data_IF_357475201594
#
_entry.id   IF_357475201594
#
_cell.length_a   1.000
_cell.length_b   1.000
_cell.length_c   1.000
_cell.angle_alpha   90.00
_cell.angle_beta   90.00
_cell.angle_gamma   90.00
#
_symmetry.space_group_name_H-M   'P 1'
#
loop_
_entity.id
_entity.type
_entity.pdbx_description
1 polymer ?
#
# COMPACT_ATOMS: atom_id res chain seq x y z
N UNK A 1 -21.24 -15.43 -11.11
CA UNK A 1 -20.25 -16.23 -10.94
C UNK A 1 -19.84 -16.85 -9.72
N UNK A 2 -19.78 -18.28 -9.48
CA UNK A 2 -19.29 -18.49 -7.99
C UNK A 2 -17.93 -18.06 -7.83
N UNK A 3 -17.44 -17.66 -6.62
CA UNK A 3 -15.88 -17.13 -7.11
C UNK A 3 -15.21 -18.08 -5.53
N UNK A 4 -14.63 -18.39 -5.31
CA UNK A 4 -13.49 -18.83 -4.26
C UNK A 4 -12.35 -18.04 -4.61
N UNK A 5 -12.45 -16.83 -3.24
CA UNK A 5 -11.57 -16.38 -2.74
C UNK A 5 -10.63 -16.70 -1.82
N UNK A 6 -9.55 -16.69 -1.91
CA UNK A 6 -8.67 -17.35 -0.97
C UNK A 6 -7.38 -16.58 -0.10
N UNK A 7 -7.28 -15.89 0.60
CA UNK A 7 -6.18 -15.07 1.13
C UNK A 7 -5.72 -15.59 2.39
N UNK A 8 -4.55 -16.28 2.46
CA UNK A 8 -3.75 -17.47 3.68
C UNK A 8 -3.11 -16.14 4.49
N UNK A 9 -3.14 -14.95 4.32
CA UNK A 9 -2.76 -13.96 4.99
C UNK A 9 -3.64 -13.07 5.40
N UNK A 10 -5.14 -13.00 5.38
CA UNK A 10 -5.81 -12.35 5.97
C UNK A 10 -5.81 -11.82 7.46
N UNK A 11 -4.55 -11.16 7.36
CA UNK A 11 -4.24 -10.17 9.12
C UNK A 11 -3.72 -8.78 8.67
N UNK A 12 -4.00 -7.92 9.85
CA UNK A 12 -3.44 -6.80 9.72
C UNK A 12 -4.13 -5.94 8.17
N UNK A 13 -3.22 -4.89 7.65
CA UNK A 13 -3.98 -4.36 6.27
C UNK A 13 -4.19 -5.01 5.26
N UNK A 14 -3.71 -6.23 5.08
CA UNK A 14 -4.24 -7.55 4.35
C UNK A 14 -5.90 -8.23 4.22
N UNK A 15 -6.19 -7.56 5.99
CA UNK A 15 -7.56 -8.46 6.61
C UNK A 15 -8.90 -6.99 5.79
N UNK A 16 -8.20 -5.96 6.09
CA UNK A 16 -8.54 -4.63 5.56
C UNK A 16 -9.35 -4.47 4.40
N UNK A 17 -7.89 -4.61 3.25
CA UNK A 17 -8.27 -4.85 1.67
C UNK A 17 -9.56 -6.06 1.17
N UNK A 18 -9.39 -6.83 2.23
CA UNK A 18 -9.66 -7.60 1.45
C UNK A 18 -11.70 -7.59 1.88
N UNK A 19 -11.27 -6.80 3.06
CA UNK A 19 -13.27 -6.61 3.94
C UNK A 19 -13.20 -5.57 2.97
N UNK A 20 -12.50 -4.41 2.70
CA UNK A 20 -12.91 -3.50 1.56
C UNK A 20 -12.90 -3.92 0.04
N UNK A 21 -12.49 -4.91 -0.58
CA UNK A 21 -12.63 -4.69 -1.62
C UNK A 21 -13.99 -6.06 -1.82
N UNK A 22 -14.21 -7.12 -1.00
CA UNK A 22 -15.19 -8.15 -0.83
C UNK A 22 -16.63 -7.22 -1.17
N UNK A 23 -16.87 -6.28 0.15
CA UNK A 23 -18.20 -5.47 0.38
C UNK A 23 -18.34 -5.14 -1.21
N UNK A 24 -17.28 -4.93 -2.21
CA UNK A 24 -17.47 -3.88 -3.54
C UNK A 24 -17.84 -4.85 -4.28
N UNK A 25 -17.53 -6.15 -4.66
CA UNK A 25 -17.88 -7.43 -5.78
C UNK A 25 -19.45 -7.34 -5.55
N UNK A 26 -19.99 -6.69 -6.52
CA UNK A 26 -21.25 -7.68 -7.29
C UNK A 26 -21.51 -7.87 -8.15
N UNK A 27 -22.63 -8.65 -8.16
CA UNK A 27 -22.84 -9.70 -9.06
C UNK A 27 -22.30 -11.13 -8.91
N UNK A 28 -21.79 -11.44 -7.90
CA UNK A 28 -20.81 -12.77 -7.51
C UNK A 28 -21.13 -13.40 -6.27
N UNK A 29 -21.16 -15.02 -6.54
CA UNK A 29 -21.53 -15.56 -5.35
C UNK A 29 -20.09 -16.03 -4.67
N UNK A 30 -19.76 -15.03 -3.44
CA UNK A 30 -18.28 -15.55 -3.50
C UNK A 30 -18.04 -15.94 -2.02
N UNK A 31 -17.19 -17.19 -1.55
CA UNK A 31 -16.68 -17.96 -0.66
C UNK A 31 -15.55 -17.23 -0.31
N UNK A 32 -15.34 -16.71 1.01
CA UNK A 32 -14.50 -16.49 1.38
C UNK A 32 -13.11 -17.19 2.51
N UNK A 33 -12.19 -17.75 2.07
CA UNK A 33 -11.38 -18.50 2.82
C UNK A 33 -10.08 -17.80 3.69
N UNK A 34 -10.38 -17.81 4.78
CA UNK A 34 -9.42 -16.35 5.69
C UNK A 34 -8.57 -17.41 6.77
N UNK A 35 -7.32 -16.87 7.21
CA UNK A 35 -6.69 -17.16 8.09
C UNK A 35 -7.97 -16.91 9.60
N UNK A 36 -6.97 -17.62 10.70
CA UNK A 36 -7.64 -17.72 11.93
C UNK A 36 -7.28 -16.05 12.92
N UNK A 37 -6.43 -15.32 11.97
CA UNK A 37 -5.77 -14.17 12.77
C UNK A 37 -6.98 -12.88 11.77
N UNK A 38 -8.09 -13.15 10.81
CA UNK A 38 -9.41 -12.39 10.45
C UNK A 38 -9.76 -11.76 11.86
N UNK A 39 -10.02 -10.08 11.91
CA UNK A 39 -11.05 -9.90 13.00
C UNK A 39 -12.07 -8.92 12.29
N UNK A 40 -12.59 -8.87 11.22
CA UNK A 40 -13.65 -8.49 10.90
C UNK A 40 -15.18 -8.83 10.96
N UNK A 41 -15.96 -8.70 10.55
CA UNK A 41 -17.33 -9.45 10.92
C UNK A 41 -17.06 -10.17 9.54
N UNK A 42 -18.66 -11.26 9.18
CA UNK A 42 -19.02 -11.41 8.10
C UNK A 42 -19.68 -10.70 7.14
N UNK A 43 -18.94 -10.75 5.87
CA UNK A 43 -19.77 -9.85 4.61
C UNK A 43 -21.59 -10.21 4.92
N UNK A 44 -22.11 -9.30 4.85
CA UNK A 44 -23.97 -9.71 4.21
C UNK A 44 -23.19 -10.81 2.80
N UNK A 45 -24.23 -11.45 2.40
CA UNK A 45 -24.19 -12.16 1.28
C UNK A 45 -23.34 -13.03 0.63
N UNK A 46 -22.07 -13.24 2.02
CA UNK A 46 -20.87 -14.04 1.61
C UNK A 46 -20.45 -15.09 2.14
N UNK A 47 -20.81 -15.98 1.88
CA UNK A 47 -19.65 -17.23 3.00
C UNK A 47 -18.49 -16.85 3.52
N UNK A 48 -17.95 -16.95 4.63
CA UNK A 48 -16.72 -16.89 5.10
C UNK A 48 -16.24 -18.64 5.96
N UNK A 49 -15.01 -18.94 5.60
CA UNK A 49 -14.75 -20.16 5.68
C UNK A 49 -13.26 -19.94 6.32
N UNK A 50 -13.08 -19.76 7.51
CA UNK A 50 -11.79 -19.85 8.51
C UNK A 50 -10.99 -21.21 8.38
N UNK A 51 -10.14 -21.55 7.17
CA UNK A 51 -9.63 -22.66 7.31
C UNK A 51 -7.91 -22.77 7.60
N UNK A 52 -7.57 -21.59 7.92
CA UNK A 52 -6.00 -21.66 8.01
C UNK A 52 -6.16 -20.86 9.36
N UNK A 53 -5.60 -22.26 10.21
CA UNK A 53 -4.99 -21.91 10.92
C UNK A 53 -3.87 -21.66 11.68
N UNK A 54 -2.91 -22.40 11.07
CA UNK A 54 -1.64 -22.22 11.16
C UNK A 54 -0.51 -21.23 12.46
N UNK A 55 -1.59 -20.02 12.42
CA UNK A 55 -1.05 -19.12 12.72
C UNK A 55 -0.25 -19.41 14.38
N UNK A 56 -1.11 -19.77 15.04
CA UNK A 56 -0.76 -20.65 16.19
C UNK A 56 -0.54 -21.38 16.57
N UNK A 57 0.35 -22.01 15.50
CA UNK A 57 1.07 -23.18 15.54
C UNK A 57 2.51 -23.02 15.67
N UNK A 58 3.39 -23.41 16.45
CA UNK A 58 4.59 -23.40 17.75
C UNK A 58 5.62 -23.30 16.22
N UNK A 59 5.73 -24.29 15.59
CA UNK A 59 6.75 -25.38 14.97
C UNK A 59 6.36 -25.23 13.27
N UNK A 60 7.50 -24.72 12.82
CA UNK A 60 7.13 -24.51 11.07
C UNK A 60 6.75 -25.80 10.43
N UNK A 61 6.77 -27.09 10.68
CA UNK A 61 6.75 -28.29 10.05
C UNK A 61 4.78 -28.42 10.45
N UNK A 62 4.29 -28.03 12.08
CA UNK A 62 2.73 -27.98 12.02
C UNK A 62 2.40 -27.20 11.76
N UNK A 63 3.08 -25.88 11.07
CA UNK A 63 2.33 -24.42 10.05
C UNK A 63 2.26 -25.12 8.55
N UNK A 64 3.16 -26.03 8.10
CA UNK A 64 3.26 -26.44 6.67
C UNK A 64 2.02 -27.55 6.63
N UNK A 65 2.03 -28.16 7.68
CA UNK A 65 0.96 -29.48 7.29
C UNK A 65 -0.40 -29.14 7.69
N UNK A 66 -0.93 -27.91 8.76
CA UNK A 66 -1.69 -27.02 8.93
C UNK A 66 -2.29 -26.52 7.40
N UNK A 67 -0.95 -26.09 7.01
CA UNK A 67 -1.43 -24.98 5.58
C UNK A 67 -1.71 -26.22 4.43
N UNK A 68 -1.43 -27.42 4.53
CA UNK A 68 -2.11 -28.11 3.77
C UNK A 68 -3.32 -28.81 3.98
N UNK A 69 -3.24 -29.58 4.84
CA UNK A 69 -4.88 -29.69 5.53
C UNK A 69 -5.78 -28.53 5.02
N UNK A 70 -5.59 -26.94 4.87
CA UNK A 70 -6.44 -26.07 4.32
C UNK A 70 -6.87 -26.42 3.36
N UNK A 71 -5.66 -26.37 2.66
CA UNK A 71 -5.87 -26.79 1.01
C UNK A 71 -6.55 -27.49 0.37
N UNK A 72 -5.93 -28.70 0.79
CA UNK A 72 -6.96 -29.86 1.13
C UNK A 72 -8.37 -29.82 0.93
N UNK A 73 -9.21 -29.29 2.00
CA UNK A 73 -10.31 -28.86 2.27
C UNK A 73 -10.64 -27.93 1.56
N UNK A 74 -10.12 -27.16 0.74
CA UNK A 74 -10.55 -26.27 -0.48
C UNK A 74 -10.56 -26.68 -1.68
N UNK A 75 -9.69 -27.91 -1.77
CA UNK A 75 -9.74 -28.65 -3.26
C UNK A 75 -11.09 -29.30 -2.86
N UNK A 76 -11.30 -30.00 -1.87
CA UNK A 76 -12.53 -30.98 -1.39
C UNK A 76 -14.01 -29.84 -1.58
N UNK A 77 -13.76 -28.94 -1.25
CA UNK A 77 -14.94 -27.76 -1.32
C UNK A 77 -15.01 -27.30 -2.95
N UNK A 78 -13.89 -27.25 -3.48
CA UNK A 78 -13.89 -26.59 -5.04
C UNK A 78 -14.32 -28.24 -6.14
N UNK A 79 -13.99 -29.44 -5.49
CA UNK A 79 -14.84 -30.45 -6.11
C UNK A 79 -16.45 -30.62 -6.15
N UNK A 80 -16.98 -30.69 -4.72
CA UNK A 80 -18.06 -30.66 -4.36
C UNK A 80 -19.23 -28.93 -5.55
N UNK A 81 -18.65 -27.99 -4.71
CA UNK A 81 -19.15 -26.52 -5.13
C UNK A 81 -18.99 -26.06 -6.34
N UNK A 82 -18.26 -26.73 -7.30
CA UNK A 82 -17.53 -26.28 -8.99
C UNK A 82 -17.60 -24.69 -8.84
N UNK A 83 -16.69 -24.25 -8.10
CA UNK A 83 -16.67 -22.67 -8.56
C UNK A 83 -16.05 -22.09 -9.43
N UNK A 84 -16.60 -21.63 -10.32
CA UNK A 84 -16.14 -20.89 -11.60
C UNK A 84 -15.02 -19.97 -11.56
N UNK A 85 -14.61 -19.48 -10.63
CA UNK A 85 -13.41 -18.93 -10.00
C UNK A 85 -12.20 -19.33 -9.16
N UNK A 86 -11.48 -19.35 -9.09
CA UNK A 86 -10.19 -19.22 -7.72
C UNK A 86 -9.49 -18.33 -7.89
N UNK A 87 -9.35 -17.13 -6.78
CA UNK A 87 -8.62 -15.76 -7.23
C UNK A 87 -7.94 -15.96 -5.53
N UNK A 88 -6.87 -16.34 -5.59
CA UNK A 88 -5.70 -16.52 -5.26
C UNK A 88 -5.12 -15.08 -4.72
N UNK A 89 -4.85 -14.88 -3.12
CA UNK A 89 -4.29 -13.50 -2.99
C UNK A 89 -2.85 -13.45 -2.81
N UNK A 90 -1.97 -14.62 -1.87
CA UNK A 90 -0.86 -14.74 -1.53
C UNK A 90 -0.70 -16.47 -1.68
N UNK A 91 0.37 -16.54 -2.04
CA UNK A 91 1.52 -17.93 -2.27
C UNK A 91 2.42 -18.25 -0.14
N UNK A 92 2.17 -18.84 0.07
CA UNK A 92 2.81 -19.37 1.27
C UNK A 92 3.73 -20.72 1.04
N UNK A 93 3.52 -21.34 0.46
CA UNK A 93 4.41 -22.73 0.26
C UNK A 93 4.22 -23.30 -1.29
N UNK A 94 4.95 -22.78 -1.91
CA UNK A 94 5.23 -23.27 -3.14
C UNK A 94 4.82 -24.41 -4.01
N UNK A 95 5.09 -25.56 -3.37
CA UNK A 95 5.17 -26.74 -3.58
C UNK A 95 3.54 -26.97 -3.70
N UNK A 96 2.78 -27.08 -2.97
CA UNK A 96 1.58 -26.33 -2.33
C UNK A 96 0.77 -25.88 -3.40
N UNK A 97 0.91 -24.94 -3.22
CA UNK A 97 -0.02 -23.48 -4.09
C UNK A 97 0.09 -24.09 -5.26
N UNK A 98 1.47 -24.82 -5.94
CA UNK A 98 1.54 -25.12 -7.51
C UNK A 98 1.09 -25.89 -7.65
N UNK A 99 0.57 -27.15 -6.78
CA UNK A 99 -0.41 -28.45 -7.03
C UNK A 99 -1.62 -28.21 -6.70
N UNK A 100 -2.17 -26.90 -5.71
CA UNK A 100 -3.36 -26.70 -6.16
C UNK A 100 -3.96 -25.94 -7.49
N UNK A 101 -2.78 -24.86 -7.88
CA UNK A 101 -3.42 -24.41 -8.57
C UNK A 101 -3.74 -25.34 -10.43
N UNK A 102 -2.64 -26.52 -10.29
CA UNK A 102 -2.60 -27.52 -11.40
C UNK A 102 -3.77 -28.43 -11.36
N UNK A 103 -4.23 -28.29 -9.96
CA UNK A 103 -5.58 -29.15 -9.96
C UNK A 103 -6.97 -28.44 -10.40
N UNK A 104 -6.97 -27.07 -9.77
CA UNK A 104 -7.96 -26.21 -10.45
C UNK A 104 -8.10 -26.08 -12.13
N UNK A 105 -7.11 -25.54 -12.72
CA UNK A 105 -6.94 -25.60 -14.38
C UNK A 105 -7.13 -26.81 -14.64
N UNK A 106 -6.93 -27.83 -14.34
CA UNK A 106 -7.39 -29.14 -14.89
C UNK A 106 -8.70 -29.32 -14.33
N UNK A 107 -9.45 -28.88 -13.82
CA UNK A 107 -10.74 -28.93 -13.41
C UNK A 107 -11.77 -27.72 -14.27
N UNK A 108 -10.57 -27.35 -14.99
CA UNK A 108 -11.64 -25.81 -15.70
C UNK A 108 -11.78 -24.90 -14.88
N UNK A 109 -11.63 -24.79 -14.22
CA UNK A 109 -11.61 -23.67 -12.81
C UNK A 109 -11.00 -22.53 -13.41
N UNK A 110 -11.27 -21.36 -13.62
CA UNK A 110 -10.26 -20.18 -14.05
C UNK A 110 -9.92 -19.74 -12.56
N UNK A 111 -8.35 -19.28 -12.91
CA UNK A 111 -7.44 -18.84 -12.06
C UNK A 111 -7.26 -17.62 -12.20
N UNK A 112 -7.34 -16.71 -10.77
CA UNK A 112 -7.11 -15.25 -11.08
C UNK A 112 -5.61 -14.75 -9.48
N UNK A 113 -4.92 -14.49 -10.03
CA UNK A 113 -3.44 -13.92 -9.08
C UNK A 113 -3.10 -12.73 -8.59
N UNK A 114 -3.55 -11.97 -7.18
CA UNK A 114 -3.34 -11.15 -6.99
C UNK A 114 -2.27 -10.86 -6.67
N UNK A 115 -1.27 -10.20 -7.93
CA UNK A 115 0.96 -10.03 -7.45
C UNK A 115 0.58 -8.64 -6.47
N UNK A 116 0.34 -8.50 -5.40
CA UNK A 116 0.62 -7.79 -4.43
C UNK A 116 2.24 -7.38 -4.40
N UNK A 117 3.03 -8.11 -4.51
CA UNK A 117 4.27 -8.26 -5.14
C UNK A 117 4.77 -9.32 -6.62
N UNK A 118 5.81 -8.77 -7.22
CA UNK A 118 6.29 -9.65 -8.09
C UNK A 118 6.75 -10.52 -7.95
N UNK A 119 7.38 -10.76 -6.47
CA UNK A 119 8.12 -11.53 -6.14
C UNK A 119 8.12 -11.17 -4.17
N UNK A 120 8.37 -11.84 -4.04
CA UNK A 120 8.92 -12.51 -2.21
C UNK A 120 9.71 -11.21 -1.61
N UNK A 121 9.29 -10.46 -0.18
CA UNK A 121 10.40 -9.34 -0.35
C UNK A 121 11.79 -10.20 0.21
N UNK A 122 11.83 -11.23 0.72
CA UNK A 122 12.81 -12.18 0.80
C UNK A 122 13.41 -12.87 -0.58
N UNK A 123 13.68 -12.89 -1.02
CA UNK A 123 13.95 -13.86 -2.56
C UNK A 123 15.17 -14.79 -2.13
N UNK A 124 14.96 -15.99 -2.57
CA UNK A 124 15.44 -17.39 -2.61
C UNK A 124 15.52 -17.96 -3.79
N UNK A 125 16.84 -18.61 -4.28
CA UNK A 125 17.28 -18.93 -5.28
C UNK A 125 16.75 -19.45 -5.90
N UNK A 126 15.05 -20.32 -6.17
CA UNK A 126 14.42 -20.69 -7.20
C UNK A 126 12.97 -19.53 -7.14
N UNK A 127 13.08 -18.39 -6.18
CA UNK A 127 11.39 -17.85 -6.54
C UNK A 127 11.31 -17.29 -7.70
N UNK A 128 12.38 -16.74 -8.58
CA UNK A 128 11.95 -16.55 -9.80
C UNK A 128 11.63 -17.46 -10.71
N UNK A 129 11.94 -18.76 -11.03
CA UNK A 129 11.59 -19.65 -11.74
C UNK A 129 10.71 -20.03 -10.79
N UNK A 130 9.98 -20.30 -9.71
CA UNK A 130 8.62 -20.78 -9.24
C UNK A 130 7.58 -19.58 -9.26
N UNK A 131 7.74 -18.73 -9.40
CA UNK A 131 6.44 -17.81 -9.67
C UNK A 131 6.59 -17.66 -11.35
N UNK A 132 7.72 -17.49 -11.70
CA UNK A 132 7.17 -17.44 -13.37
C UNK A 132 6.30 -18.94 -13.66
N UNK A 133 6.31 -19.78 -13.49
CA UNK A 133 5.78 -21.10 -13.45
C UNK A 133 4.62 -20.96 -13.49
N UNK A 134 4.22 -20.01 -11.92
CA UNK A 134 2.38 -19.51 -11.41
C UNK A 134 2.13 -18.59 -12.15
N UNK A 135 2.86 -17.94 -12.49
CA UNK A 135 1.97 -16.43 -13.50
C UNK A 135 1.81 -17.61 -14.64
N UNK A 136 2.72 -18.13 -14.99
CA UNK A 136 2.24 -18.72 -16.53
C UNK A 136 1.27 -19.86 -16.60
N UNK A 137 0.57 -20.65 -15.54
CA UNK A 137 -0.32 -20.95 -15.26
C UNK A 137 -1.44 -20.30 -14.75
N UNK A 138 -1.52 -19.39 -13.98
CA UNK A 138 -3.01 -18.71 -13.96
C UNK A 138 -3.66 -18.11 -15.59
N UNK A 139 -4.67 -17.36 -15.04
CA UNK A 139 -5.36 -17.28 -15.99
C UNK A 139 -5.37 -15.60 -16.48
N UNK A 140 -5.23 -15.29 -15.13
CA UNK A 140 -5.22 -13.41 -15.32
C UNK A 140 -4.53 -13.15 -13.97
N UNK A 141 -3.80 -11.90 -13.81
CA UNK A 141 -2.27 -11.40 -13.18
C UNK A 141 -3.58 -10.55 -12.65
N UNK A 142 -3.44 -9.70 -11.17
CA UNK A 142 -3.86 -8.24 -10.52
C UNK A 142 -2.77 -7.90 -10.45
N UNK A 143 -2.42 -6.78 -11.18
CA UNK A 143 -1.08 -5.83 -10.33
C UNK A 143 -1.53 -4.26 -10.19
N UNK A 144 -1.76 -3.84 -9.10
CA UNK A 144 -2.08 -2.39 -8.41
C UNK A 144 -1.17 -0.88 -9.18
N UNK A 145 -0.51 -1.29 -10.25
CA UNK A 145 0.11 -0.33 -10.76
C UNK A 145 0.97 -0.32 -12.12
N UNK A 146 0.41 0.50 -12.98
CA UNK A 146 0.97 0.25 -14.37
C UNK A 146 2.51 0.02 -14.79
N UNK A 147 2.92 0.43 -13.87
CA UNK A 147 4.37 0.29 -14.14
C UNK A 147 5.15 -1.49 -13.40
N UNK A 148 4.37 -2.04 -12.36
CA UNK A 148 4.75 -3.47 -11.69
C UNK A 148 4.00 -4.21 -12.81
N UNK A 149 3.05 -3.94 -13.78
CA UNK A 149 2.58 -4.64 -15.07
C UNK A 149 3.33 -4.58 -16.34
N UNK A 150 4.03 -3.59 -16.47
CA UNK A 150 5.13 -3.67 -17.05
C UNK A 150 6.32 -4.49 -17.00
N UNK A 151 7.04 -4.33 -16.08
CA UNK A 151 7.67 -4.89 -14.69
C UNK A 151 7.46 -6.59 -14.57
N UNK A 152 6.78 -6.82 -14.40
CA UNK A 152 6.12 -7.86 -14.31
C UNK A 152 6.32 -8.84 -15.86
N UNK A 153 5.50 -8.34 -16.34
CA UNK A 153 5.45 -8.46 -18.09
C UNK A 153 7.03 -9.59 -18.28
N UNK A 154 8.04 -8.17 -17.89
CA UNK A 154 9.36 -8.44 -18.83
C UNK A 154 9.95 -9.54 -17.60
N UNK A 155 10.30 -9.20 -16.39
CA UNK A 155 10.56 -9.98 -15.86
C UNK A 155 10.54 -11.73 -15.74
N UNK A 156 8.99 -12.15 -15.75
CA UNK A 156 8.66 -12.78 -16.16
C UNK A 156 8.22 -13.76 -17.29
N UNK A 157 8.79 -13.06 -18.67
CA UNK A 157 8.00 -13.23 -19.74
C UNK A 157 6.89 -14.05 -20.19
N UNK A 158 6.01 -12.89 -19.71
CA UNK A 158 4.70 -13.61 -19.72
C UNK A 158 3.75 -11.81 -20.69
N UNK A 159 3.27 -12.29 -21.31
CA UNK A 159 2.34 -11.29 -22.13
C UNK A 159 1.10 -10.46 -21.15
N UNK A 160 1.60 -9.16 -21.25
CA UNK A 160 0.52 -7.89 -20.33
C UNK A 160 -0.73 -8.31 -21.01
N UNK A 161 -1.28 -8.36 -21.87
CA UNK A 161 -2.54 -8.87 -21.77
C UNK A 161 -3.56 -9.78 -20.83
N UNK A 162 -2.51 -10.36 -20.28
CA UNK A 162 -2.89 -11.45 -18.78
C UNK A 162 -3.13 -10.79 -17.60
N UNK A 163 -2.10 -9.66 -17.56
CA UNK A 163 -1.93 -8.74 -16.45
C UNK A 163 -2.92 -7.34 -16.58
N UNK A 164 -3.52 -7.31 -15.25
CA UNK A 164 -4.74 -6.23 -15.51
C UNK A 164 -4.36 -5.50 -14.12
N UNK A 165 -4.50 -4.16 -13.98
CA UNK A 165 -4.18 -3.28 -13.24
C UNK A 165 -5.12 -2.46 -12.53
N UNK A 166 -5.62 -3.25 -11.37
CA UNK A 166 -6.72 -2.91 -10.28
C UNK A 166 -5.85 -2.44 -9.17
N UNK A 167 -6.01 -1.13 -9.17
CA UNK A 167 -5.34 -0.47 -8.37
C UNK A 167 -5.84 -1.14 -6.57
N UNK A 168 -5.16 -0.67 -5.59
CA UNK A 168 -5.08 -1.05 -4.54
C UNK A 168 -5.85 -0.02 -3.77
N UNK A 169 -6.73 -0.05 -3.19
CA UNK A 169 -7.85 0.99 -2.95
C UNK A 169 -7.51 1.81 -1.46
N UNK A 170 -7.57 3.02 -1.35
CA UNK A 170 -7.24 3.95 -0.25
C UNK A 170 -7.67 3.19 0.82
N UNK A 171 -7.29 3.12 2.20
CA UNK A 171 -7.73 2.59 3.32
C UNK A 171 -8.05 4.21 3.97
N UNK A 172 -9.37 3.94 4.91
CA UNK A 172 -9.70 5.13 5.15
C UNK A 172 -9.45 5.27 6.87
N UNK A 173 -9.01 6.12 7.52
CA UNK A 173 -8.65 6.04 8.73
C UNK A 173 -10.28 6.12 9.61
N UNK A 174 -10.26 5.57 10.18
CA UNK A 174 -11.81 5.96 11.22
C UNK A 174 -11.36 7.01 12.23
N UNK A 175 -10.32 7.49 12.33
CA UNK A 175 -10.17 8.85 12.88
C UNK A 175 -11.68 10.17 13.09
N UNK A 176 -12.42 10.32 13.83
CA UNK A 176 -12.84 11.70 13.53
C UNK A 176 -12.31 12.59 13.22
N UNK A 177 -12.70 13.63 12.17
CA UNK A 177 -12.12 14.93 11.48
C UNK A 177 -12.01 15.90 12.88
N UNK A 178 -12.88 15.90 13.29
CA UNK A 178 -13.08 16.84 14.97
C UNK A 178 -11.35 17.06 15.31
N UNK A 179 -11.65 15.03 15.82
CA UNK A 179 -10.56 15.05 17.32
C UNK A 179 -9.08 15.02 16.39
N UNK A 180 -9.03 14.86 14.87
CA UNK A 180 -7.77 14.82 14.11
C UNK A 180 -7.32 16.60 14.59
N UNK A 181 -8.07 17.48 13.80
CA UNK A 181 -7.88 19.22 13.50
C UNK A 181 -7.78 19.62 15.15
N UNK A 182 -8.26 19.51 15.97
CA UNK A 182 -7.99 19.38 17.67
C UNK A 182 -6.41 18.90 18.55
N UNK A 183 -6.21 17.99 17.75
CA UNK A 183 -4.91 17.17 18.02
C UNK A 183 -3.95 17.53 17.59
N UNK A 184 -3.96 18.07 16.17
CA UNK A 184 -3.43 19.01 15.09
C UNK A 184 -2.98 19.96 15.93
N UNK A 185 -3.95 21.03 16.57
CA UNK A 185 -3.68 22.26 16.85
C UNK A 185 -2.58 22.51 17.96
N UNK A 186 -3.24 21.03 18.79
CA UNK A 186 -2.08 21.06 20.23
C UNK A 186 -1.00 20.59 20.05
N UNK A 187 -0.23 19.79 18.88
CA UNK A 187 0.50 19.85 18.36
C UNK A 187 1.22 20.95 17.75
N UNK A 188 0.55 21.28 17.28
CA UNK A 188 1.37 23.15 16.16
C UNK A 188 1.99 23.91 17.82
N UNK A 189 0.66 23.98 18.85
CA UNK A 189 1.03 24.78 20.00
C UNK A 189 2.38 23.90 21.24
N UNK A 190 2.60 22.52 20.65
CA UNK A 190 3.47 22.09 21.58
C UNK A 190 4.64 22.19 20.80
N UNK A 191 4.64 22.59 19.52
CA UNK A 191 5.65 22.06 18.51
C UNK A 191 6.34 24.16 18.34
N UNK A 192 5.50 24.67 19.04
CA UNK A 192 6.23 26.16 18.44
C UNK A 192 5.86 26.41 16.81
N UNK A 193 5.05 25.55 15.90
CA UNK A 193 4.93 26.02 14.41
C UNK A 193 3.43 26.99 14.51
N UNK A 194 4.05 27.94 13.67
CA UNK A 194 2.94 28.80 13.01
C UNK A 194 2.09 28.59 12.25
N UNK A 195 0.88 28.85 11.94
CA UNK A 195 -0.03 28.60 10.87
C UNK A 195 0.95 28.73 9.43
N UNK A 196 1.78 29.49 9.48
CA UNK A 196 2.13 30.56 8.47
C UNK A 196 3.45 29.77 7.60
N UNK A 197 3.82 28.90 8.58
CA UNK A 197 5.21 28.15 8.59
C UNK A 197 5.29 26.84 7.86
N UNK A 198 5.99 26.42 6.54
CA UNK A 198 6.20 25.25 5.92
C UNK A 198 6.50 23.92 7.17
N UNK A 199 5.96 22.91 6.62
CA UNK A 199 5.94 21.91 7.58
C UNK A 199 5.80 21.01 6.71
N UNK A 200 7.51 20.22 6.27
CA UNK A 200 8.18 19.20 5.53
C UNK A 200 7.97 17.80 6.58
N UNK A 201 7.21 16.68 5.92
CA UNK A 201 7.05 15.49 7.32
C UNK A 201 7.73 14.15 6.42
N UNK A 202 8.24 13.41 7.04
CA UNK A 202 8.28 11.57 7.17
C UNK A 202 7.72 11.27 8.18
N UNK A 203 6.49 10.47 7.68
CA UNK A 203 5.81 9.73 8.93
C UNK A 203 5.95 8.70 8.57
N UNK A 204 5.52 7.40 9.71
CA UNK A 204 5.22 6.55 9.44
C UNK A 204 6.77 5.55 9.87
N UNK A 205 6.27 4.08 10.16
CA UNK A 205 7.85 3.24 10.10
C UNK A 205 8.95 3.84 9.11
N UNK A 206 10.17 4.32 9.79
CA UNK A 206 11.51 4.58 9.25
C UNK A 206 12.67 3.52 8.63
N UNK A 207 12.33 3.48 6.98
CA UNK A 207 13.22 2.25 7.09
C UNK A 207 14.26 2.75 5.65
N UNK A 208 15.47 2.58 5.01
CA UNK A 208 16.26 2.89 4.41
C UNK A 208 15.77 2.79 2.92
N UNK A 209 14.83 1.97 2.89
CA UNK A 209 14.49 2.10 1.69
C UNK A 209 12.98 3.81 1.02
N UNK A 210 13.19 4.29 2.39
CA UNK A 210 11.96 5.81 2.46
C UNK A 210 12.54 6.66 1.78
N UNK A 211 13.83 6.56 2.10
CA UNK A 211 14.80 7.70 1.49
C UNK A 211 14.91 8.86 2.73
N UNK A 212 14.68 8.74 3.59
CA UNK A 212 15.01 9.84 5.06
C UNK A 212 15.92 10.05 5.43
N UNK A 213 17.17 9.28 5.06
CA UNK A 213 18.50 9.67 5.34
C UNK A 213 18.85 10.24 4.61
N UNK A 214 18.42 10.91 3.34
CA UNK A 214 18.63 11.82 2.03
C UNK A 214 17.94 13.33 2.40
N UNK A 215 16.37 12.77 2.89
CA UNK A 215 16.27 14.42 3.99
C UNK A 215 17.23 15.23 4.86
N UNK A 216 17.57 13.89 5.69
CA UNK A 216 18.62 14.22 6.86
C UNK A 216 19.93 15.31 6.50
N UNK A 217 20.39 14.14 5.53
CA UNK A 217 21.37 14.67 4.71
C UNK A 217 21.25 16.35 3.81
N UNK A 218 20.00 16.24 3.19
CA UNK A 218 19.75 17.55 2.72
C UNK A 218 19.45 18.94 3.85
N UNK A 219 18.69 18.60 4.61
CA UNK A 219 18.64 19.31 5.82
C UNK A 219 19.56 19.96 6.35
N UNK A 220 20.98 18.85 6.62
CA UNK A 220 21.82 18.89 7.66
C UNK A 220 22.96 20.03 6.67
N UNK A 221 23.18 19.88 5.56
CA UNK A 221 23.60 20.85 4.87
C UNK A 221 23.44 21.79 4.10
N UNK A 222 22.06 22.34 4.68
CA UNK A 222 21.28 23.73 3.90
C UNK A 222 20.71 24.48 4.59
N UNK A 223 21.39 25.96 4.67
CA UNK A 223 20.90 26.97 5.61
C UNK A 223 19.95 27.82 5.40
N UNK A 224 19.42 27.21 4.24
CA UNK A 224 17.87 27.62 3.97
C UNK A 224 16.59 27.26 4.10
N UNK A 225 16.81 25.80 4.72
CA UNK A 225 15.76 24.66 5.65
C UNK A 225 16.71 24.67 6.84
N UNK A 226 17.52 24.48 7.79
CA UNK A 226 18.03 24.18 8.93
C UNK A 226 17.77 25.49 9.71
N UNK A 227 18.51 26.66 9.10
CA UNK A 227 18.53 28.14 9.70
C UNK A 227 16.79 29.14 9.74
N UNK A 228 16.11 28.05 8.76
CA UNK A 228 14.61 29.11 8.76
C UNK A 228 13.83 28.82 9.64
N UNK A 229 13.54 29.86 10.36
CA UNK A 229 12.41 29.84 11.51
C UNK A 229 11.13 29.54 11.28
N UNK A 230 10.62 29.64 10.18
CA UNK A 230 9.50 29.52 9.50
C UNK A 230 9.19 28.36 8.77
N UNK A 231 10.58 27.13 8.81
CA UNK A 231 9.98 25.99 8.00
C UNK A 231 10.77 24.49 8.51
N UNK A 232 10.08 23.83 9.06
CA UNK A 232 9.97 23.20 9.93
C UNK A 232 10.02 21.56 9.21
N UNK A 233 11.33 20.60 9.89
CA UNK A 233 11.19 19.46 9.50
C UNK A 233 10.50 18.13 10.65
N UNK A 234 9.54 17.07 10.25
CA UNK A 234 9.12 16.73 11.65
C UNK A 234 9.11 14.97 10.91
N UNK A 235 9.93 14.44 11.47
CA UNK A 235 10.17 13.04 11.07
C UNK A 235 9.69 12.12 12.38
N UNK A 236 8.31 11.36 12.16
CA UNK A 236 7.95 10.83 13.47
C UNK A 236 7.06 9.15 12.82
N UNK A 237 7.31 8.51 13.62
CA UNK A 237 7.16 7.10 13.46
C UNK A 237 8.60 6.08 13.81
N UNK A 238 8.46 4.59 14.32
CA UNK A 238 9.56 3.72 14.75
C UNK A 238 10.48 3.61 13.45
N UNK A 239 11.93 4.08 13.83
CA UNK A 239 13.09 3.77 13.15
C UNK A 239 13.42 2.76 13.14
N UNK A 240 14.29 2.18 11.75
CA UNK A 240 15.06 0.88 11.78
C UNK A 240 16.21 1.23 11.11
N UNK A 241 17.69 1.45 11.82
CA UNK A 241 18.70 2.19 11.39
C UNK A 241 19.07 3.43 10.85
N UNK A 242 18.22 4.63 11.01
CA UNK A 242 18.22 5.64 10.22
C UNK A 242 18.94 6.30 11.38
N UNK A 243 19.98 7.03 11.20
CA UNK A 243 20.97 8.00 11.60
C UNK A 243 20.68 9.59 11.71
N UNK A 244 20.05 9.81 12.86
CA UNK A 244 19.52 11.69 12.96
C UNK A 244 20.90 12.33 13.65
N UNK A 245 22.15 11.75 14.08
CA UNK A 245 22.94 12.83 14.19
C UNK A 245 23.06 13.69 13.55
N UNK A 246 23.14 13.65 12.11
CA UNK A 246 23.24 15.03 11.58
C UNK A 246 22.30 16.05 11.43
N UNK A 247 21.22 16.04 12.09
CA UNK A 247 19.83 16.77 12.41
C UNK A 247 19.55 17.10 13.76
N UNK A 248 20.44 16.42 14.81
CA UNK A 248 19.68 16.71 16.09
C UNK A 248 20.47 18.45 16.67
N UNK A 249 19.50 18.22 17.32
CA UNK A 249 20.00 20.41 17.59
C UNK A 249 19.52 21.44 16.76
N UNK A 250 19.13 21.22 15.97
CA UNK A 250 18.11 21.91 14.79
C UNK A 250 17.21 22.49 15.65
N UNK A 251 16.64 23.50 15.99
CA UNK A 251 15.17 24.60 16.60
C UNK A 251 14.07 24.18 15.47
N UNK A 252 14.24 23.79 14.54
CA UNK A 252 13.17 23.67 13.42
C UNK A 252 13.54 22.08 12.84
N UNK A 253 13.64 20.70 13.50
CA UNK A 253 13.27 19.61 13.45
C UNK A 253 13.10 18.92 14.52
N UNK A 254 12.12 18.04 14.18
CA UNK A 254 11.22 17.14 15.75
C UNK A 254 11.53 15.92 15.14
N UNK A 255 11.72 15.21 15.89
CA UNK A 255 12.17 13.57 15.66
C UNK A 255 11.28 12.95 16.72
N UNK A 256 10.03 11.91 16.11
CA UNK A 256 9.68 11.14 17.59
C UNK A 256 9.79 9.92 16.54
N UNK A 257 10.86 9.32 17.49
CA UNK A 257 11.20 7.56 16.73
C UNK A 257 10.75 6.92 17.77
N UNK A 258 8.91 6.61 17.77
CA UNK A 258 7.92 5.76 18.20
C UNK A 258 7.18 5.37 17.60
N UNK A 259 6.30 4.30 17.96
CA UNK A 259 5.03 3.71 17.43
C UNK A 259 4.20 5.03 17.97
N UNK A 260 3.00 5.56 17.10
CA UNK A 260 2.19 6.36 17.80
C UNK A 260 0.71 5.82 17.52
N UNK A 261 -0.24 6.44 17.95
CA UNK A 261 -1.74 6.15 17.56
C UNK A 261 -2.31 6.50 16.16
N UNK A 262 -3.22 6.40 15.91
CA UNK A 262 -3.67 6.18 14.67
C UNK A 262 -4.09 7.82 14.67
N UNK A 263 -4.45 8.74 15.84
CA UNK A 263 -4.98 9.46 16.04
C UNK A 263 -3.90 11.05 15.73
N UNK A 264 -2.78 10.08 16.47
CA UNK A 264 -1.50 11.11 16.50
C UNK A 264 -0.70 11.48 15.13
N UNK A 265 -1.15 10.05 13.97
CA UNK A 265 -0.41 9.67 12.75
C UNK A 265 -1.24 10.75 11.88
N UNK A 266 -2.58 10.85 12.24
CA UNK A 266 -3.61 11.61 11.17
C UNK A 266 -3.29 13.12 11.58
N UNK A 267 -2.76 13.53 13.11
CA UNK A 267 -2.89 14.66 13.45
C UNK A 267 -1.48 15.45 12.35
N UNK A 268 -0.59 14.52 12.64
CA UNK A 268 0.64 15.04 12.13
C UNK A 268 0.83 14.93 10.64
N UNK A 269 -0.19 13.95 10.24
CA UNK A 269 -0.28 14.48 8.78
C UNK A 269 -1.09 15.51 8.27
N UNK A 270 -2.06 15.70 8.95
CA UNK A 270 -3.00 17.50 8.96
C UNK A 270 -1.94 18.85 9.37
N UNK A 271 -1.36 18.42 10.27
CA UNK A 271 -0.40 19.83 10.71
C UNK A 271 0.83 19.87 9.22
N UNK A 272 1.03 18.77 8.56
CA UNK A 272 2.09 18.75 7.32
C UNK A 272 1.53 19.78 6.60
N UNK A 273 2.55 20.90 5.90
CA UNK A 273 2.02 21.34 4.40
C UNK A 273 2.44 20.42 2.96
N UNK A 274 3.64 19.70 3.46
CA UNK A 274 3.76 18.26 2.08
C UNK A 274 4.28 17.38 3.36
N UNK A 275 4.12 16.22 2.49
CA UNK A 275 4.92 14.62 2.91
C UNK A 275 5.56 13.98 1.85
N UNK A 276 6.78 14.26 2.21
CA UNK A 276 8.27 13.83 2.19
C UNK A 276 7.92 12.15 1.65
N UNK A 277 7.75 11.53 0.22
CA UNK A 277 8.12 10.25 -0.37
C UNK A 277 9.16 9.86 -1.17
N UNK A 278 10.17 10.27 -0.88
CA UNK A 278 11.70 10.29 -1.55
C UNK A 278 12.70 8.71 -1.68
N UNK A 279 11.34 7.83 -1.98
CA UNK A 279 11.35 6.60 -1.88
C UNK A 279 12.25 5.94 -2.42
N UNK A 280 13.14 5.18 -2.21
CA UNK A 280 14.05 4.14 -3.15
C UNK A 280 13.83 3.33 -4.00
N UNK A 281 12.51 2.57 -3.41
CA UNK A 281 11.53 1.32 -3.80
C UNK A 281 10.87 0.82 -3.00
N UNK A 282 9.48 0.58 -3.81
CA UNK A 282 8.43 0.30 -3.39
C UNK A 282 7.34 0.12 -4.39
N UNK A 283 6.27 -0.84 -4.38
CA UNK A 283 5.39 -1.22 -5.26
C UNK A 283 4.86 -0.01 -5.11
N UNK A 284 3.90 0.37 -3.92
CA UNK A 284 3.05 1.60 -3.47
C UNK A 284 2.90 1.76 -2.17
N UNK A 285 2.57 2.87 -1.72
CA UNK A 285 2.73 4.11 -0.32
C UNK A 285 0.97 3.95 0.29
N UNK A 286 0.64 3.70 1.73
CA UNK A 286 -0.35 3.93 1.94
C UNK A 286 -0.15 5.35 2.54
N UNK A 287 0.95 6.01 3.24
CA UNK A 287 0.71 7.15 3.16
C UNK A 287 0.79 8.45 2.62
N UNK A 288 0.79 8.09 0.90
CA UNK A 288 0.23 8.89 -0.64
C UNK A 288 -0.90 9.10 -0.22
N UNK A 289 -1.76 7.73 -0.04
CA UNK A 289 -3.14 7.90 0.07
C UNK A 289 -3.73 8.31 1.58
N UNK A 290 -2.96 8.36 2.68
CA UNK A 290 -3.90 9.01 3.94
C UNK A 290 -3.48 10.40 2.87
N UNK A 291 -2.41 11.11 2.77
CA UNK A 291 -2.20 12.57 2.29
C UNK A 291 -3.30 13.23 1.49
N UNK A 292 -3.84 12.06 0.37
CA UNK A 292 -4.59 12.78 -0.70
C UNK A 292 -5.90 12.88 0.52
N UNK A 293 -6.34 11.59 0.92
CA UNK A 293 -7.75 12.01 1.96
C UNK A 293 -7.26 13.01 2.76
N UNK A 294 -6.48 13.86 3.23
CA UNK A 294 -6.70 14.96 4.03
C UNK A 294 -6.12 16.13 3.15
N UNK A 295 -5.93 16.10 1.90
CA UNK A 295 -5.61 17.12 1.27
C UNK A 295 -4.23 17.34 1.51
N UNK A 296 -3.72 17.05 1.68
CA UNK A 296 -2.24 17.17 2.37
C UNK A 296 -1.15 17.26 0.70
N UNK A 297 -0.31 17.56 0.26
CA UNK A 297 0.61 17.44 -1.13
C UNK A 297 1.51 16.45 -1.04
N UNK A 298 1.95 16.17 -1.38
CA UNK A 298 3.37 15.10 -1.50
C UNK A 298 4.12 15.67 -2.75
N UNK A 299 5.38 15.28 -2.30
CA UNK A 299 6.69 15.06 -2.94
C UNK A 299 6.89 13.44 -2.97
N UNK A 300 7.16 13.17 -4.37
CA UNK A 300 7.66 11.38 -4.68
C UNK A 300 8.58 11.72 -5.18
N UNK A 301 9.34 10.60 -5.18
CA UNK A 301 10.25 9.92 -6.41
C UNK A 301 9.25 9.21 -7.44
N UNK A 302 10.13 9.02 -8.90
CA UNK A 302 9.43 8.17 -9.82
C UNK A 302 10.03 6.82 -9.66
N UNK A 303 9.42 6.02 -8.52
CA UNK A 303 9.63 4.57 -7.93
C UNK A 303 8.65 4.00 -7.89
N UNK A 304 8.08 2.67 -8.75
CA UNK A 304 7.24 2.06 -7.41
C UNK A 304 5.23 2.76 -8.75
N UNK A 305 4.49 2.85 -8.11
CA UNK A 305 3.35 3.29 -8.35
C UNK A 305 3.25 4.53 -7.57
N UNK A 306 4.44 5.02 -7.36
CA UNK A 306 4.01 6.85 -6.69
C UNK A 306 3.72 7.61 -7.89
N UNK A 307 4.22 7.75 -8.26
CA UNK A 307 3.49 8.53 -9.46
C UNK A 307 2.44 8.64 -10.64
N UNK A 308 1.74 7.41 -10.61
CA UNK A 308 0.52 7.28 -11.02
C UNK A 308 -0.32 7.96 -10.50
N UNK A 309 -0.63 8.26 -9.05
CA UNK A 309 -1.92 9.01 -8.28
C UNK A 309 -1.63 10.31 -9.16
N UNK A 310 -0.43 11.12 -9.38
CA UNK A 310 -0.09 12.13 -9.67
C UNK A 310 -0.56 12.91 -11.17
N UNK A 311 -0.77 11.47 -12.43
CA UNK A 311 -1.57 11.87 -13.05
C UNK A 311 -3.49 11.74 -13.45
N UNK A 312 -3.75 11.31 -12.03
CA UNK A 312 -5.25 11.82 -11.99
C UNK A 312 -5.83 12.77 -11.70
N UNK A 313 -4.24 13.59 -10.37
CA UNK A 313 -5.00 15.22 -10.23
C UNK A 313 -3.52 15.88 -9.79
N UNK A 314 -3.46 17.17 -9.83
CA UNK A 314 -2.18 18.05 -9.33
C UNK A 314 -2.60 17.49 -7.54
N UNK A 315 -1.76 16.95 -7.30
CA UNK A 315 -1.60 16.62 -5.25
C UNK A 315 -0.07 16.59 -5.06
N UNK A 316 0.89 17.10 -6.19
CA UNK A 316 2.15 17.62 -5.54
C UNK A 316 3.30 17.43 -6.80
N UNK A 317 4.40 16.87 -6.27
CA UNK A 317 5.46 17.00 -6.98
C UNK A 317 6.24 15.63 -7.47
N UNK A 318 6.49 15.49 -8.40
CA UNK A 318 7.01 14.52 -8.64
C UNK A 318 8.74 14.91 -8.94
N UNK A 319 9.41 14.18 -8.10
CA UNK A 319 11.24 14.89 -7.89
C UNK A 319 11.93 13.74 -8.90
N UNK A 320 11.48 12.85 -9.72
CA UNK A 320 12.20 11.94 -10.70
C UNK A 320 12.84 10.97 -10.16
N UNK A 321 14.18 11.00 -10.32
CA UNK A 321 15.23 9.70 -9.69
C UNK A 321 15.40 10.26 -7.61
N UNK A 322 15.09 9.43 -7.08
CA UNK A 322 15.58 9.80 -5.51
C UNK A 322 16.71 10.37 -5.38
N UNK A 323 17.15 11.14 -5.71
CA UNK A 323 18.81 11.76 -5.49
C UNK A 323 18.05 12.93 -4.40
N UNK A 324 19.73 13.11 -3.83
CA UNK A 324 20.01 14.46 -3.01
C UNK A 324 19.65 15.70 -3.71
N UNK A 325 20.30 15.72 -4.73
CA UNK A 325 19.84 16.93 -5.46
C UNK A 325 18.69 17.20 -6.32
N UNK A 326 17.99 16.07 -6.67
CA UNK A 326 16.15 16.44 -7.25
C UNK A 326 15.56 17.19 -5.96
N UNK A 327 15.81 15.98 -4.76
CA UNK A 327 14.94 15.96 -3.65
C UNK A 327 14.82 17.75 -3.02
N UNK A 328 16.09 17.78 -2.86
CA UNK A 328 16.67 19.71 -1.93
C UNK A 328 16.11 20.50 -3.28
N UNK A 329 16.22 20.40 -4.56
CA UNK A 329 16.05 21.56 -5.41
C UNK A 329 14.91 21.62 -5.25
N UNK A 330 13.49 20.34 -5.23
CA UNK A 330 11.94 20.67 -5.36
C UNK A 330 11.68 21.47 -3.77
N UNK A 331 13.09 20.85 -2.42
CA UNK A 331 12.17 21.43 -0.99
C UNK A 331 12.79 23.34 -1.09
N UNK A 332 13.29 23.53 -1.53
CA UNK A 332 13.99 24.50 -1.87
C UNK A 332 13.40 25.66 -2.73
N UNK A 333 12.81 25.24 -3.62
CA UNK A 333 12.07 25.90 -4.35
C UNK A 333 10.76 26.10 -3.72
N UNK A 334 9.98 24.75 -2.79
CA UNK A 334 8.92 25.08 -2.34
C UNK A 334 9.15 26.33 -0.99
N UNK A 335 9.99 26.16 -0.26
CA UNK A 335 10.20 27.13 0.22
C UNK A 335 10.52 28.53 0.02
N UNK A 336 10.72 28.73 -1.39
CA UNK A 336 10.69 29.99 -1.69
C UNK A 336 9.39 30.78 -2.48
N UNK A 337 8.74 29.18 -2.18
CA UNK A 337 7.41 29.64 -3.32
C UNK A 337 6.18 28.87 -2.37
N UNK A 338 5.78 29.78 -1.33
CA UNK A 338 5.12 28.67 -0.31
C UNK A 338 3.43 28.74 -0.64
N UNK A 339 3.02 29.64 -1.62
CA UNK A 339 2.25 29.86 -2.94
C UNK A 339 1.50 28.60 -3.59
N UNK A 340 2.63 27.79 -4.04
CA UNK A 340 2.29 27.05 -4.54
C UNK A 340 2.00 25.38 -4.06
N UNK A 341 2.59 25.52 -2.63
CA UNK A 341 1.73 24.38 -1.73
C UNK A 341 0.13 25.05 -1.43
N UNK A 342 0.39 26.09 -0.97
CA UNK A 342 -1.30 26.83 -0.66
C UNK A 342 -2.53 26.66 -1.78
N UNK A 343 -1.49 26.60 -3.08
CA UNK A 343 -2.67 26.41 -4.62
C UNK A 343 -2.59 24.78 -4.51
N UNK A 344 -2.45 23.74 -3.94
CA UNK A 344 -2.52 22.85 -4.53
C UNK A 344 -3.10 22.14 -2.95
N UNK A 345 -2.77 22.22 -2.29
CA UNK A 345 -3.79 21.83 -0.75
C UNK A 345 -5.22 22.54 -0.98
N UNK A 346 -5.67 23.63 -1.39
CA UNK A 346 -6.85 24.49 -1.61
C UNK A 346 -7.64 23.94 -2.52
N UNK A 347 -6.81 23.40 -3.68
CA UNK A 347 -7.49 22.57 -5.11
C UNK A 347 -8.41 21.11 -4.51
N UNK A 348 -9.30 20.95 -3.84
CA UNK A 348 -10.23 20.12 -3.41
C UNK A 348 -10.68 18.99 -4.13
N UNK A 349 -11.13 19.37 -5.34
CA UNK A 349 -11.05 18.93 -6.60
C UNK A 349 -10.25 18.13 -7.43
N UNK A 350 -8.94 18.15 -7.06
CA UNK A 350 -7.65 17.41 -7.48
C UNK A 350 -7.37 15.87 -6.84
N UNK A 351 -7.39 16.84 -5.84
CA UNK A 351 -7.19 15.20 -4.28
C UNK A 351 -8.87 14.18 -4.59
N UNK A 352 -10.24 14.84 -5.06
CA UNK A 352 -11.01 14.28 -5.39
C UNK A 352 -11.06 12.83 -6.40
N UNK A 353 -10.30 13.64 -7.48
CA UNK A 353 -10.33 13.05 -8.89
C UNK A 353 -9.57 11.73 -8.81
N UNK A 354 -8.47 11.78 -7.76
CA UNK A 354 -7.29 10.70 -7.10
C UNK A 354 -7.88 9.92 -6.19
N UNK A 355 -8.61 10.16 -5.38
CA UNK A 355 -9.48 9.11 -4.48
C UNK A 355 -10.71 8.57 -4.79
N UNK A 356 -11.30 9.55 -6.58
CA UNK A 356 -12.62 8.18 -7.45
C UNK A 356 -11.39 7.63 -7.94
N UNK A 357 -10.60 7.76 -8.98
CA UNK A 357 -9.91 6.50 -9.45
C UNK A 357 -9.33 5.19 -8.46
N UNK A 358 -9.34 5.67 -7.41
CA UNK A 358 -8.67 4.88 -6.33
C UNK A 358 -9.60 4.10 -4.99
N UNK A 359 -11.04 4.52 -5.42
CA UNK A 359 -11.80 3.99 -4.48
C UNK A 359 -12.43 2.71 -4.78
N UNK A 360 -12.82 2.06 -3.86
CA UNK A 360 -13.30 0.82 -3.64
C UNK A 360 -14.61 0.16 -4.07
N UNK A 361 -15.81 1.10 -4.80
CA UNK A 361 -16.63 1.37 -5.71
C UNK A 361 -15.81 0.80 -6.98
N UNK A 362 -14.65 1.83 -7.43
CA UNK A 362 -14.33 1.30 -8.69
C UNK A 362 -13.26 0.41 -8.80
N UNK A 363 -12.68 -0.33 -7.71
CA UNK A 363 -12.18 -1.18 -7.44
C UNK A 363 -12.82 -2.71 -7.63
N UNK A 364 -13.97 -2.48 -6.88
CA UNK A 364 -15.16 -3.64 -6.85
C UNK A 364 -15.92 -3.80 -8.16
N UNK A 365 -15.81 -2.85 -9.15
CA UNK A 365 -16.55 -2.94 -10.41
C UNK A 365 -15.70 -3.41 -11.34
N UNK A 366 -14.43 -3.49 -11.36
CA UNK A 366 -13.25 -3.39 -12.25
C UNK A 366 -13.09 -5.47 -12.11
N UNK A 367 -12.67 -5.54 -10.45
CA UNK A 367 -12.55 -6.78 -10.41
C UNK A 367 -13.94 -7.75 -10.72
N UNK A 368 -15.31 -6.81 -10.94
CA UNK A 368 -16.62 -8.00 -10.93
C UNK A 368 -16.52 -7.97 -12.49
N UNK A 369 -16.19 -6.88 -13.47
CA UNK A 369 -15.68 -7.27 -15.14
C UNK A 369 -15.12 -7.91 -15.32
N UNK A 370 -14.07 -8.05 -14.58
CA UNK A 370 -12.72 -9.24 -14.41
C UNK A 370 -13.49 -10.43 -14.49
N UNK A 371 -13.87 -10.83 -13.41
CA UNK A 371 -14.67 -12.36 -13.46
C UNK A 371 -15.54 -12.39 -14.54
N UNK A 372 -16.66 -11.56 -14.60
CA UNK A 372 -17.65 -11.77 -15.84
C UNK A 372 -16.86 -11.86 -17.37
N UNK A 373 -15.25 -11.41 -17.16
CA UNK A 373 -14.56 -11.91 -18.73
C UNK A 373 -14.72 -10.50 -19.09
N UNK A 374 -14.69 -9.09 -18.71
CA UNK A 374 -15.58 -7.99 -19.52
C UNK A 374 -14.35 -6.84 -19.34
N UNK A 375 -13.45 -7.44 -18.81
CA UNK A 375 -11.79 -6.46 -18.29
C UNK A 375 -10.90 -6.68 -19.22
#
# INVERSE_FOLDING_TARGET
MKVFYINPQSYNNLSTYDLSLLKNIQGHDVTYYHCDQYQHDILPGNSNKCYFHYNKKKYGITKGISYLCSIIRITIDAIIHKPDIVHVQWLRVWHIDYVFALLMHWMGIRLIFTAHNILPHVIKKNDKRHYKRYYKLVDNIIVHNSRTRKELAELMDISERKIKVIFHGVLNSDTAKADVISRADELRELLHIKPSDIVFSCLGVQKEYKGTSLVIDIWADNPELNANPNTHLLIVGRSHGIDYAPIIGFSNVYILDQMISDLDFDAYLHLSSAILLPYIRISQSGLLFSAVNQHIPVLVSDVGGLTEPLSYGNIGWNIGTPTKENLQRQMLELVRRPDEIEAIKNNSQEFDKVRKAYDWESIGEKTSSLYSGEY
#
